data_IF_671395534917
#
_entry.id   IF_671395534917
#
_cell.length_a   1.000
_cell.length_b   1.000
_cell.length_c   1.000
_cell.angle_alpha   90.00
_cell.angle_beta   90.00
_cell.angle_gamma   90.00
#
_symmetry.space_group_name_H-M   'P 1'
#
loop_
_entity.id
_entity.type
_entity.pdbx_description
1 polymer ?
#
# COMPACT_ATOMS: atom_id res chain seq x y z
N UNK A 1 51.61 -23.03 -20.03
CA UNK A 1 50.51 -22.81 -20.37
C UNK A 1 50.15 -21.37 -19.57
N UNK A 2 50.01 -20.53 -20.47
CA UNK A 2 49.89 -18.93 -20.06
C UNK A 2 47.89 -19.18 -19.42
N UNK A 3 48.57 -18.12 -18.20
CA UNK A 3 47.35 -18.05 -17.94
C UNK A 3 46.86 -16.24 -17.88
N UNK A 4 46.26 -16.40 -18.93
CA UNK A 4 45.50 -14.74 -19.11
C UNK A 4 45.03 -13.97 -18.12
N UNK A 5 45.32 -12.63 -17.51
CA UNK A 5 44.94 -11.87 -16.42
C UNK A 5 43.56 -11.62 -16.80
N UNK A 6 42.54 -11.45 -15.39
CA UNK A 6 41.90 -10.91 -14.80
C UNK A 6 41.27 -9.67 -16.07
N UNK A 7 39.98 -9.84 -16.23
CA UNK A 7 39.03 -8.35 -17.19
C UNK A 7 38.32 -7.93 -16.25
N UNK A 8 38.37 -6.82 -16.10
CA UNK A 8 37.60 -6.13 -15.00
C UNK A 8 35.75 -6.02 -15.37
N UNK A 9 35.21 -6.27 -13.75
CA UNK A 9 33.73 -5.93 -14.03
C UNK A 9 32.82 -5.30 -14.56
N UNK A 10 33.68 -4.29 -15.19
CA UNK A 10 32.88 -3.14 -15.73
C UNK A 10 32.54 -3.19 -17.27
N UNK A 11 32.71 -4.43 -17.96
CA UNK A 11 31.56 -3.87 -18.89
C UNK A 11 30.42 -4.94 -19.35
N UNK A 12 29.86 -5.78 -18.45
CA UNK A 12 29.04 -6.36 -18.65
C UNK A 12 27.64 -5.95 -17.49
N UNK A 13 27.45 -4.69 -17.32
CA UNK A 13 26.37 -4.14 -16.36
C UNK A 13 25.77 -2.79 -17.28
N UNK A 14 26.71 -2.18 -18.39
CA UNK A 14 25.96 -1.28 -19.52
C UNK A 14 25.27 -1.79 -20.70
N UNK A 15 25.04 -3.21 -20.52
CA UNK A 15 24.11 -3.89 -21.36
C UNK A 15 22.34 -3.57 -21.22
N UNK A 16 22.41 -3.85 -19.90
CA UNK A 16 20.70 -3.71 -19.90
C UNK A 16 20.51 -2.83 -19.08
N UNK A 17 20.87 -1.71 -18.89
CA UNK A 17 20.38 -0.41 -18.66
C UNK A 17 19.78 0.62 -20.27
N UNK A 18 19.70 -0.54 -21.24
CA UNK A 18 18.86 0.30 -22.02
C UNK A 18 17.19 0.56 -22.64
N UNK A 19 16.34 -0.38 -21.87
CA UNK A 19 15.07 -0.54 -21.65
C UNK A 19 14.18 0.48 -21.42
N UNK A 20 14.37 1.78 -21.10
CA UNK A 20 13.79 2.59 -20.93
C UNK A 20 14.01 4.08 -21.73
N UNK A 21 12.68 4.01 -22.88
CA UNK A 21 12.77 4.71 -23.91
C UNK A 21 13.14 6.68 -23.70
N UNK A 22 14.31 6.50 -24.04
CA UNK A 22 15.20 7.51 -24.65
C UNK A 22 15.63 8.20 -26.00
N UNK A 23 14.47 7.67 -26.96
CA UNK A 23 15.04 7.76 -27.90
C UNK A 23 16.51 8.79 -28.46
N UNK A 24 17.27 8.20 -29.24
CA UNK A 24 18.44 8.92 -28.94
C UNK A 24 18.71 9.28 -30.44
N UNK A 25 19.10 10.05 -30.99
CA UNK A 25 19.20 10.57 -32.45
C UNK A 25 20.42 11.11 -33.12
N UNK A 26 20.63 9.45 -32.96
CA UNK A 26 21.23 9.29 -33.87
C UNK A 26 21.69 7.69 -34.74
N UNK A 27 22.29 7.95 -36.13
CA UNK A 27 22.73 6.91 -36.97
C UNK A 27 21.01 6.82 -38.24
N UNK A 28 20.80 7.31 -38.91
CA UNK A 28 21.02 7.41 -40.45
C UNK A 28 20.34 5.89 -40.79
N UNK A 29 19.04 5.56 -41.07
CA UNK A 29 18.79 4.43 -41.34
C UNK A 29 17.08 4.57 -41.20
N UNK A 30 16.21 4.95 -41.90
CA UNK A 30 14.97 5.11 -42.53
C UNK A 30 14.28 6.30 -43.46
N UNK A 31 14.78 5.43 -45.02
CA UNK A 31 14.51 6.18 -46.24
C UNK A 31 12.76 6.00 -46.16
N UNK A 32 12.10 6.71 -45.49
CA UNK A 32 10.16 6.37 -45.55
C UNK A 32 9.79 7.89 -45.63
N UNK A 33 9.21 8.19 -46.77
CA UNK A 33 8.07 9.63 -46.53
C UNK A 33 8.08 10.56 -46.69
N UNK A 34 9.04 11.70 -47.28
CA UNK A 34 8.62 13.17 -47.60
C UNK A 34 7.00 13.28 -46.97
N UNK A 35 6.11 14.14 -46.54
CA UNK A 35 4.73 14.19 -46.60
C UNK A 35 4.49 13.79 -45.05
N UNK A 36 5.03 14.87 -43.65
CA UNK A 36 3.58 14.98 -42.86
C UNK A 36 4.71 15.16 -41.76
N UNK A 37 5.50 16.72 -41.60
CA UNK A 37 6.15 16.77 -40.24
C UNK A 37 5.15 17.14 -38.71
N UNK A 38 5.17 16.00 -38.21
CA UNK A 38 4.71 15.42 -36.67
C UNK A 38 4.88 16.66 -36.15
N UNK A 39 3.73 17.47 -35.56
CA UNK A 39 4.32 18.51 -34.41
C UNK A 39 4.70 18.41 -33.16
N UNK A 40 4.80 16.77 -32.78
CA UNK A 40 5.11 16.05 -31.75
C UNK A 40 6.04 14.73 -32.11
N UNK A 41 7.34 14.36 -33.04
CA UNK A 41 7.46 13.54 -32.87
C UNK A 41 7.88 12.29 -31.65
N UNK A 42 7.31 11.33 -32.19
CA UNK A 42 7.34 10.12 -30.37
C UNK A 42 6.28 10.26 -30.15
N UNK A 43 4.71 10.24 -30.53
CA UNK A 43 3.72 10.11 -30.27
C UNK A 43 2.60 9.33 -31.84
N UNK A 44 1.69 8.45 -31.41
CA UNK A 44 1.34 7.74 -32.30
C UNK A 44 0.37 8.88 -33.07
N UNK A 45 0.40 8.76 -34.60
CA UNK A 45 -0.25 9.70 -35.34
C UNK A 45 -2.04 9.77 -35.19
N UNK A 46 -2.83 8.86 -34.89
CA UNK A 46 -4.03 8.81 -34.35
C UNK A 46 -4.29 8.10 -32.98
N UNK A 47 -4.47 8.59 -31.86
CA UNK A 47 -5.18 8.27 -30.73
C UNK A 47 -6.55 8.07 -30.45
N UNK A 48 -6.83 7.45 -29.92
CA UNK A 48 -8.65 7.16 -29.57
C UNK A 48 -9.25 6.80 -30.92
N UNK A 49 -8.57 6.32 -32.05
CA UNK A 49 -9.04 5.74 -33.51
C UNK A 49 -10.07 7.16 -34.32
N UNK A 50 -9.60 8.39 -33.83
CA UNK A 50 -10.26 9.62 -34.23
C UNK A 50 -9.21 10.84 -33.63
N UNK A 51 -8.39 10.81 -33.14
CA UNK A 51 -7.63 12.53 -32.71
C UNK A 51 -6.13 12.36 -33.33
N UNK A 52 -6.20 12.85 -34.78
CA UNK A 52 -4.81 13.29 -35.41
C UNK A 52 -4.20 14.54 -34.47
N UNK A 53 -2.98 14.07 -34.64
CA UNK A 53 -2.38 15.29 -33.22
C UNK A 53 -2.45 16.86 -33.51
N UNK A 54 -2.78 17.10 -34.93
CA UNK A 54 -2.81 18.81 -35.08
C UNK A 54 -3.79 18.95 -34.76
N UNK A 55 -5.17 18.21 -34.69
CA UNK A 55 -6.58 19.30 -34.17
C UNK A 55 -6.68 19.38 -32.78
N UNK A 56 -7.44 20.09 -32.19
CA UNK A 56 -8.04 20.73 -30.92
C UNK A 56 -8.90 19.16 -30.96
N UNK A 57 -8.98 18.49 -29.55
CA UNK A 57 -8.89 19.17 -28.36
C UNK A 57 -7.10 18.22 -28.19
N UNK A 58 -6.23 17.39 -29.10
CA UNK A 58 -5.45 16.43 -28.56
C UNK A 58 -4.20 17.67 -29.00
N UNK A 59 -4.07 18.67 -29.65
CA UNK A 59 -2.88 19.53 -29.70
C UNK A 59 -2.38 20.49 -28.52
N UNK A 60 -3.90 20.35 -28.16
CA UNK A 60 -4.03 21.64 -26.97
C UNK A 60 -3.20 20.53 -25.68
N UNK A 61 -3.91 19.31 -25.33
CA UNK A 61 -3.57 18.49 -24.24
C UNK A 61 -2.19 17.78 -24.19
N UNK A 62 -1.68 18.08 -25.53
CA UNK A 62 -0.23 17.54 -25.68
C UNK A 62 0.59 18.98 -25.00
N UNK A 63 0.31 20.00 -25.40
CA UNK A 63 1.01 21.26 -25.44
C UNK A 63 0.78 21.87 -23.68
N UNK A 64 -0.27 21.00 -23.33
CA UNK A 64 -0.63 21.00 -22.11
C UNK A 64 0.67 20.37 -21.18
N UNK A 65 0.27 18.97 -20.90
CA UNK A 65 1.06 17.87 -20.73
C UNK A 65 2.42 18.10 -21.04
N UNK A 66 3.08 18.67 -22.26
CA UNK A 66 4.76 19.03 -22.26
C UNK A 66 5.22 19.78 -21.03
N UNK A 67 4.07 20.60 -20.46
CA UNK A 67 4.47 22.33 -20.45
C UNK A 67 5.14 22.12 -19.01
N UNK A 68 6.52 22.52 -18.46
CA UNK A 68 6.89 21.65 -17.25
C UNK A 68 6.47 22.57 -15.91
N UNK A 69 5.23 23.57 -16.60
CA UNK A 69 4.28 24.29 -15.40
C UNK A 69 3.65 23.39 -14.79
N UNK A 70 3.05 22.29 -15.71
CA UNK A 70 2.00 21.59 -15.25
C UNK A 70 2.09 20.91 -14.49
N UNK A 71 3.68 19.71 -14.42
CA UNK A 71 4.35 18.86 -13.61
C UNK A 71 4.30 19.85 -11.72
N UNK A 72 4.88 21.12 -12.06
CA UNK A 72 5.45 21.44 -11.02
C UNK A 72 3.70 22.17 -10.26
N UNK A 73 2.98 22.43 -10.62
CA UNK A 73 1.20 22.57 -10.37
C UNK A 73 0.98 21.38 -9.57
N UNK A 74 1.46 20.18 -10.28
CA UNK A 74 0.65 18.59 -9.77
C UNK A 74 1.56 18.40 -8.63
N UNK A 75 2.62 18.83 -8.46
CA UNK A 75 3.76 18.15 -7.55
C UNK A 75 3.02 19.09 -6.33
N UNK A 76 2.66 20.56 -6.45
CA UNK A 76 2.50 21.23 -5.27
C UNK A 76 1.04 20.87 -4.86
N UNK A 77 -0.06 20.10 -5.67
CA UNK A 77 -1.36 20.21 -5.24
C UNK A 77 -0.83 18.40 -4.62
N UNK A 78 -0.04 17.78 -4.86
CA UNK A 78 0.27 16.46 -4.12
C UNK A 78 0.58 16.86 -2.74
N UNK A 79 1.67 17.77 -2.61
CA UNK A 79 1.77 18.38 -1.42
C UNK A 79 0.98 18.72 -0.67
N UNK A 80 -0.12 19.94 -0.86
CA UNK A 80 -0.95 19.65 -0.03
C UNK A 80 -2.20 19.04 0.45
N UNK A 81 -2.61 17.76 -0.59
CA UNK A 81 -2.81 16.55 -0.51
C UNK A 81 -1.94 15.84 0.70
N UNK A 82 -1.15 16.29 0.92
CA UNK A 82 -0.12 15.11 1.79
C UNK A 82 -0.18 15.88 2.96
N UNK A 83 -0.41 16.95 2.95
CA UNK A 83 -0.59 17.47 4.62
C UNK A 83 -2.29 18.45 4.80
N UNK A 84 -2.86 18.02 3.97
CA UNK A 84 -4.65 17.71 4.20
C UNK A 84 -4.91 16.35 4.77
N UNK A 85 -4.38 15.40 4.32
CA UNK A 85 -3.85 13.90 4.79
C UNK A 85 -3.21 13.48 6.55
N UNK A 86 -2.44 14.42 6.39
CA UNK A 86 -2.02 14.63 8.13
C UNK A 86 -2.60 15.24 8.48
N UNK A 87 -3.52 16.28 8.64
CA UNK A 87 -4.40 17.41 9.38
C UNK A 87 -5.44 16.27 9.55
N UNK A 88 -5.52 15.13 9.27
CA UNK A 88 -6.99 14.74 9.51
C UNK A 88 -6.61 14.30 11.30
N UNK A 89 -7.86 13.96 11.65
CA UNK A 89 -8.50 13.93 13.06
C UNK A 89 -9.14 12.93 13.32
N UNK A 90 -8.71 11.67 13.59
CA UNK A 90 -9.67 10.15 13.22
C UNK A 90 -10.73 10.41 14.56
N UNK A 91 -10.24 11.01 15.58
CA UNK A 91 -11.35 11.02 17.33
C UNK A 91 -12.27 11.80 17.00
N UNK A 92 -11.53 12.87 16.16
CA UNK A 92 -13.16 14.24 15.94
C UNK A 92 -13.58 14.21 15.04
N UNK A 93 -13.11 13.77 13.67
CA UNK A 93 -13.72 13.64 12.41
C UNK A 93 -14.64 12.26 12.23
N UNK A 94 -15.96 12.76 13.07
CA UNK A 94 -16.83 11.35 12.72
C UNK A 94 -17.59 12.03 11.03
N UNK A 95 -18.13 10.87 10.94
CA UNK A 95 -18.64 10.87 8.93
C UNK A 95 -19.59 12.12 9.01
N UNK A 96 -20.20 13.02 9.71
CA UNK A 96 -21.34 13.97 9.58
C UNK A 96 -20.43 15.32 9.90
N UNK A 97 -18.62 15.51 9.79
CA UNK A 97 -18.09 16.43 9.41
C UNK A 97 -18.34 17.99 10.19
N UNK A 98 -18.86 17.58 11.36
CA UNK A 98 -19.59 18.79 11.88
C UNK A 98 -18.79 20.04 12.17
N UNK A 99 -17.37 19.92 12.51
CA UNK A 99 -16.62 21.32 12.75
C UNK A 99 -16.07 21.81 11.46
N UNK A 100 -15.74 23.28 11.30
CA UNK A 100 -15.95 24.06 10.37
C UNK A 100 -14.00 23.15 9.14
N UNK A 101 -13.17 22.89 9.95
CA UNK A 101 -12.11 22.43 9.68
C UNK A 101 -12.25 20.82 8.62
N UNK A 102 -13.16 20.31 9.21
CA UNK A 102 -13.34 18.82 8.70
C UNK A 102 -14.04 19.33 7.45
N UNK A 103 -15.24 20.54 7.23
CA UNK A 103 -15.71 20.71 5.80
C UNK A 103 -14.72 21.60 5.14
N UNK A 104 -14.32 22.45 5.77
CA UNK A 104 -12.49 22.94 4.88
C UNK A 104 -11.94 21.81 4.34
N UNK A 105 -11.45 21.25 5.05
CA UNK A 105 -10.75 19.93 4.81
C UNK A 105 -11.26 19.34 3.77
N UNK A 106 -12.35 18.62 4.03
CA UNK A 106 -13.17 17.48 3.20
C UNK A 106 -13.08 18.75 1.27
N UNK A 107 -13.57 19.86 1.45
CA UNK A 107 -13.62 20.63 0.37
C UNK A 107 -12.09 20.63 -0.32
N UNK A 108 -11.44 20.88 0.41
CA UNK A 108 -10.07 20.90 -0.50
C UNK A 108 -9.78 19.49 -1.12
N UNK A 109 -9.92 18.10 -0.32
CA UNK A 109 -9.92 16.86 -0.87
C UNK A 109 -10.76 16.67 -1.91
N UNK A 110 -11.99 17.46 -2.20
CA UNK A 110 -12.59 17.55 -3.34
C UNK A 110 -12.29 17.96 -4.64
N UNK A 111 -11.68 19.19 -4.54
CA UNK A 111 -10.75 20.27 -5.35
C UNK A 111 -9.80 19.51 -6.16
N UNK A 112 -8.78 18.46 -5.20
CA UNK A 112 -7.74 17.73 -5.28
C UNK A 112 -7.58 16.87 -6.69
N UNK A 113 -9.03 15.68 -5.81
CA UNK A 113 -9.80 14.89 -6.41
C UNK A 113 -10.31 15.81 -7.92
N UNK A 114 -10.60 16.34 -8.14
CA UNK A 114 -11.11 16.93 -9.44
C UNK A 114 -9.60 17.36 -10.39
N UNK A 115 -8.57 18.00 -9.52
CA UNK A 115 -7.66 18.50 -10.30
C UNK A 115 -7.34 16.90 -11.05
N UNK A 116 -6.58 15.93 -10.05
CA UNK A 116 -6.44 14.91 -10.96
C UNK A 116 -7.17 13.91 -11.69
N UNK A 117 -8.67 13.96 -11.80
CA UNK A 117 -9.55 13.52 -12.73
C UNK A 117 -9.16 14.06 -13.77
N UNK A 118 -8.99 15.53 -14.14
CA UNK A 118 -9.02 16.40 -14.72
C UNK A 118 -7.89 16.20 -15.34
N UNK A 119 -6.47 15.92 -14.81
CA UNK A 119 -5.38 15.87 -15.46
C UNK A 119 -5.27 14.59 -16.11
N UNK A 120 -5.81 13.43 -15.35
CA UNK A 120 -6.21 12.07 -15.97
C UNK A 120 -6.69 11.93 -17.77
N UNK A 121 -7.95 12.87 -17.40
CA UNK A 121 -8.53 13.02 -18.95
C UNK A 121 -7.81 13.93 -19.80
N UNK A 122 -7.15 14.39 -19.55
CA UNK A 122 -5.85 15.80 -20.34
C UNK A 122 -4.84 14.64 -20.91
N UNK A 123 -4.74 13.59 -19.96
CA UNK A 123 -3.62 12.53 -20.64
C UNK A 123 -3.94 11.71 -21.48
N UNK A 124 -5.20 11.08 -21.22
CA UNK A 124 -5.83 10.65 -22.26
C UNK A 124 -6.21 10.69 -23.60
N UNK A 125 -6.83 11.67 -23.69
CA UNK A 125 -6.80 12.65 -24.66
C UNK A 125 -5.84 13.26 -25.42
N UNK A 126 -4.34 13.12 -24.75
CA UNK A 126 -3.15 13.31 -25.68
C UNK A 126 -2.17 12.51 -26.18
N UNK A 127 -2.67 11.10 -25.38
CA UNK A 127 -1.54 9.73 -25.77
C UNK A 127 -2.57 9.13 -26.27
N UNK A 128 -4.00 9.11 -26.02
CA UNK A 128 -4.56 7.41 -26.23
C UNK A 128 -5.42 6.69 -25.19
N UNK A 129 -6.29 5.68 -25.09
CA UNK A 129 -6.37 5.08 -23.88
C UNK A 129 -5.73 3.51 -24.39
N UNK A 130 -5.95 3.25 -25.67
CA UNK A 130 -5.15 1.63 -25.56
C UNK A 130 -4.25 1.79 -27.16
N UNK A 131 -2.98 1.17 -26.77
CA UNK A 131 -2.03 1.30 -27.92
C UNK A 131 -0.68 1.19 -27.25
N UNK A 132 0.30 0.75 -27.82
CA UNK A 132 1.96 0.51 -27.50
C UNK A 132 2.57 1.58 -27.18
N UNK A 133 2.13 3.07 -27.44
CA UNK A 133 2.42 4.49 -26.77
C UNK A 133 1.14 5.16 -25.99
N UNK A 134 0.11 4.23 -25.82
CA UNK A 134 -0.71 4.67 -25.42
C UNK A 134 -0.94 5.10 -23.88
N UNK A 135 -1.83 5.39 -23.32
CA UNK A 135 -1.48 5.96 -21.85
C UNK A 135 -1.63 4.71 -20.88
N UNK A 136 -2.12 3.88 -20.96
CA UNK A 136 -2.45 2.35 -20.24
C UNK A 136 -0.88 1.43 -20.38
N UNK A 137 0.27 2.23 -21.78
CA UNK A 137 1.01 1.29 -21.55
C UNK A 137 2.54 1.22 -20.49
N UNK A 138 1.71 2.51 -20.25
CA UNK A 138 3.09 3.12 -19.00
C UNK A 138 2.32 2.44 -17.30
N UNK A 139 3.38 1.83 -16.73
CA UNK A 139 2.80 1.12 -15.40
C UNK A 139 2.37 2.13 -14.54
N UNK A 140 3.42 3.45 -14.39
CA UNK A 140 3.49 4.52 -13.94
C UNK A 140 1.97 5.48 -13.63
N UNK A 141 1.34 5.30 -15.17
CA UNK A 141 -0.17 5.81 -15.49
C UNK A 141 -1.01 5.03 -15.56
N UNK A 142 -0.98 3.77 -15.45
CA UNK A 142 -1.74 2.81 -14.70
C UNK A 142 -2.39 3.01 -13.35
N UNK A 143 -1.09 3.47 -12.61
CA UNK A 143 -1.14 3.52 -11.21
C UNK A 143 -2.28 4.49 -10.68
N UNK A 144 -1.64 5.71 -11.70
CA UNK A 144 -2.49 6.80 -11.84
C UNK A 144 -4.12 6.83 -11.99
N UNK A 145 -4.15 6.05 -12.71
CA UNK A 145 -5.62 5.81 -13.62
C UNK A 145 -6.45 4.97 -12.06
N UNK A 146 -5.46 3.97 -11.66
CA UNK A 146 -6.47 3.07 -11.19
C UNK A 146 -6.52 3.76 -9.52
N UNK A 147 -5.56 4.77 -8.92
CA UNK A 147 -5.93 5.61 -7.45
C UNK A 147 -7.50 6.70 -8.00
N UNK A 148 -7.61 7.48 -9.52
CA UNK A 148 -8.74 8.28 -9.86
C UNK A 148 -9.97 7.23 -9.73
N UNK A 149 -10.07 5.49 -10.54
CA UNK A 149 -11.17 4.73 -10.26
C UNK A 149 -10.94 5.09 -9.09
N UNK A 150 -10.80 4.26 -7.98
CA UNK A 150 -10.66 4.35 -7.06
C UNK A 150 -11.42 5.57 -6.15
N UNK A 151 -11.27 6.23 -5.98
CA UNK A 151 -11.55 7.47 -5.66
C UNK A 151 -13.36 7.67 -6.02
N UNK A 152 -13.14 7.73 -7.55
CA UNK A 152 -14.62 7.73 -8.02
C UNK A 152 -15.69 6.79 -7.91
N UNK A 153 -15.11 5.64 -7.27
CA UNK A 153 -15.75 4.47 -6.75
C UNK A 153 -16.57 4.88 -5.09
N UNK A 154 -15.12 5.64 -4.58
CA UNK A 154 -15.54 5.97 -3.26
C UNK A 154 -17.09 7.45 -3.53
N UNK A 155 -16.58 8.31 -4.63
CA UNK A 155 -17.94 9.34 -4.62
C UNK A 155 -18.99 8.92 -5.01
N UNK A 156 -19.31 7.67 -5.86
CA UNK A 156 -20.48 6.69 -6.11
C UNK A 156 -20.75 6.14 -4.99
N UNK A 157 -20.29 5.53 -4.22
CA UNK A 157 -20.80 4.22 -3.28
C UNK A 157 -21.40 5.27 -2.63
N UNK A 158 -20.82 6.68 -2.01
CA UNK A 158 -21.29 7.09 -1.13
C UNK A 158 -22.98 7.87 -1.30
N UNK A 159 -22.99 8.17 -2.85
CA UNK A 159 -23.92 8.87 -2.97
C UNK A 159 -25.38 7.59 -3.49
N UNK A 160 -25.24 6.69 -4.39
CA UNK A 160 -25.87 5.09 -4.32
C UNK A 160 -26.51 4.57 -3.03
N UNK A 161 -25.39 4.34 -2.23
CA UNK A 161 -25.18 2.82 -0.93
C UNK A 161 -25.47 3.65 0.20
N UNK A 162 -25.64 5.17 0.63
CA UNK A 162 -25.95 6.41 1.49
C UNK A 162 -25.82 6.02 3.01
N UNK A 163 -25.06 4.65 3.77
CA UNK A 163 -25.10 3.87 5.20
C UNK A 163 -24.41 2.73 4.92
N UNK A 164 -23.92 1.92 4.16
CA UNK A 164 -22.84 1.31 4.36
C UNK A 164 -21.60 1.79 5.25
N UNK A 165 -20.52 1.14 5.76
CA UNK A 165 -19.60 1.46 6.49
C UNK A 165 -18.60 1.68 5.56
N UNK A 166 -18.46 2.58 5.01
CA UNK A 166 -17.25 2.78 4.15
C UNK A 166 -15.92 3.16 4.20
N UNK A 167 -15.53 2.66 6.01
CA UNK A 167 -14.36 2.84 6.36
C UNK A 167 -13.18 2.43 5.60
N UNK A 168 -13.59 0.79 4.96
CA UNK A 168 -12.04 0.81 4.12
C UNK A 168 -12.24 0.94 3.18
N UNK A 169 -13.26 2.22 2.03
CA UNK A 169 -12.85 2.60 1.02
C UNK A 169 -12.18 3.67 1.59
N UNK A 170 -12.62 4.55 2.07
CA UNK A 170 -11.81 5.96 2.50
C UNK A 170 -10.02 5.67 3.07
N UNK A 171 -9.87 4.24 3.29
CA UNK A 171 -8.08 3.93 3.83
C UNK A 171 -8.10 4.02 2.04
N UNK A 172 -8.16 3.82 1.08
CA UNK A 172 -7.93 4.27 -0.09
C UNK A 172 -6.69 5.42 -0.31
N UNK A 173 -7.79 6.25 0.36
CA UNK A 173 -6.95 7.90 -0.30
C UNK A 173 -6.11 8.13 0.48
N UNK A 174 -5.02 6.99 1.64
CA UNK A 174 -3.78 6.76 1.96
C UNK A 174 -2.81 6.41 0.82
N UNK A 175 -3.44 6.34 -0.31
CA UNK A 175 -2.98 6.14 -1.56
C UNK A 175 -2.63 7.26 -2.67
N UNK A 176 -3.22 8.22 -2.40
CA UNK A 176 -2.65 9.45 -2.93
C UNK A 176 -1.24 10.05 -3.36
N UNK A 177 -0.50 9.69 -2.01
CA UNK A 177 0.52 10.27 -2.12
C UNK A 177 1.61 9.54 -2.90
N UNK A 178 1.33 8.60 -3.05
CA UNK A 178 2.20 7.50 -4.18
C UNK A 178 1.99 8.18 -5.81
N UNK A 179 1.16 9.10 -5.94
CA UNK A 179 2.00 9.85 -7.58
C UNK A 179 2.56 10.46 -7.50
N UNK A 180 3.16 10.90 -6.52
CA UNK A 180 3.98 11.27 -6.16
C UNK A 180 5.75 10.80 -6.65
N UNK A 181 5.66 9.28 -6.69
CA UNK A 181 6.47 8.36 -7.16
C UNK A 181 6.08 8.91 -8.78
N UNK A 182 5.13 8.86 -9.46
CA UNK A 182 5.16 8.93 -10.60
C UNK A 182 5.42 10.55 -11.50
N UNK A 183 5.59 11.54 -10.27
CA UNK A 183 5.97 13.10 -10.63
C UNK A 183 7.80 13.25 -10.79
N UNK A 184 8.07 13.04 -9.55
CA UNK A 184 10.09 12.82 -8.77
C UNK A 184 10.40 11.28 -9.95
N UNK A 185 11.21 11.91 -11.48
CA UNK A 185 11.53 11.09 -11.76
C UNK A 185 13.04 10.12 -11.37
N UNK A 186 13.52 10.76 -9.97
CA UNK A 186 14.13 9.89 -9.01
C UNK A 186 13.96 9.16 -8.40
N UNK A 187 12.41 9.38 -7.82
CA UNK A 187 11.50 8.54 -6.88
C UNK A 187 11.29 7.18 -7.82
N UNK A 188 10.85 6.99 -9.38
CA UNK A 188 10.67 6.62 -10.27
C UNK A 188 11.82 5.06 -10.69
N UNK A 189 12.76 5.79 -10.61
CA UNK A 189 14.21 5.03 -10.81
C UNK A 189 14.44 4.39 -9.89
N UNK A 190 14.51 4.67 -8.45
CA UNK A 190 14.50 4.04 -7.04
C UNK A 190 13.81 2.56 -7.51
N UNK A 191 12.57 3.03 -7.23
CA UNK A 191 11.65 2.01 -7.03
C UNK A 191 11.50 0.93 -7.91
N UNK A 192 11.96 1.62 -9.32
CA UNK A 192 11.96 0.26 -10.60
C UNK A 192 13.23 -0.38 -10.34
N UNK A 193 14.37 -0.22 -9.90
CA UNK A 193 15.55 -0.65 -9.30
C UNK A 193 15.34 -1.50 -8.18
N UNK A 194 14.07 -1.38 -7.14
CA UNK A 194 13.63 -2.22 -6.16
C UNK A 194 13.39 -3.26 -6.59
N UNK A 195 12.16 -2.91 -7.48
CA UNK A 195 11.27 -4.13 -7.85
C UNK A 195 11.70 -5.03 -8.67
N UNK A 196 13.18 -4.53 -9.25
CA UNK A 196 13.82 -5.35 -10.20
C UNK A 196 15.07 -6.29 -9.68
N UNK A 197 15.20 -5.59 -7.85
CA UNK A 197 16.07 -6.78 -7.07
C UNK A 197 14.85 -7.76 -6.35
N UNK A 198 13.80 -7.63 -6.42
CA UNK A 198 12.46 -8.41 -5.64
C UNK A 198 12.86 -10.18 -6.53
N UNK A 199 12.57 -9.93 -7.75
CA UNK A 199 12.85 -10.98 -8.12
C UNK A 199 13.89 -12.14 -7.62
N UNK A 200 14.80 -11.66 -7.43
CA UNK A 200 16.73 -12.43 -7.08
C UNK A 200 16.13 -12.69 -5.78
N UNK A 201 15.16 -12.08 -4.57
CA UNK A 201 14.87 -12.29 -3.24
C UNK A 201 13.68 -13.28 -3.34
N UNK A 202 12.85 -13.58 -4.74
CA UNK A 202 11.65 -14.85 -4.40
C UNK A 202 12.39 -16.52 -4.12
N UNK A 203 13.70 -16.59 -4.50
CA UNK A 203 14.32 -17.71 -3.84
C UNK A 203 14.53 -17.83 -2.50
N UNK A 204 14.68 -16.85 -1.81
CA UNK A 204 14.77 -17.39 -0.57
C UNK A 204 13.76 -16.71 0.54
N UNK A 205 12.40 -15.89 0.36
CA UNK A 205 11.03 -16.45 0.82
C UNK A 205 10.78 -17.49 0.45
N UNK A 206 10.88 -18.51 -0.99
CA UNK A 206 10.42 -19.18 -0.86
C UNK A 206 11.22 -20.55 0.29
N UNK A 207 12.48 -20.44 0.75
CA UNK A 207 12.96 -21.18 1.47
C UNK A 207 12.03 -20.84 3.03
N UNK A 208 12.30 -19.61 3.22
CA UNK A 208 11.47 -19.02 4.68
C UNK A 208 10.19 -19.84 4.75
N UNK A 209 9.44 -19.59 3.47
CA UNK A 209 8.06 -20.14 3.60
C UNK A 209 7.97 -21.33 4.18
N UNK A 210 8.74 -22.40 3.91
CA UNK A 210 9.33 -23.86 3.66
C UNK A 210 9.54 -23.83 5.10
N UNK A 211 10.35 -23.32 5.77
CA UNK A 211 10.76 -23.00 7.55
C UNK A 211 9.76 -22.90 8.25
N UNK A 212 9.01 -21.63 7.84
CA UNK A 212 7.80 -21.49 8.94
C UNK A 212 6.84 -22.40 8.72
N UNK A 213 6.48 -23.21 7.39
CA UNK A 213 5.30 -24.02 7.38
C UNK A 213 5.55 -24.96 8.29
N UNK A 214 7.10 -25.64 8.01
CA UNK A 214 7.29 -27.46 9.22
C UNK A 214 7.51 -26.95 10.43
N UNK A 215 8.07 -25.29 10.37
CA UNK A 215 7.90 -24.85 11.96
C UNK A 215 6.78 -25.01 12.58
N UNK A 216 5.83 -24.17 11.82
CA UNK A 216 4.52 -24.06 12.38
C UNK A 216 3.69 -24.79 12.66
N UNK A 217 3.58 -26.29 11.62
CA UNK A 217 3.23 -27.54 11.64
C UNK A 217 3.41 -28.46 13.02
N UNK A 218 4.60 -28.42 13.06
CA UNK A 218 5.87 -28.59 14.63
C UNK A 218 4.95 -27.69 15.90
N UNK A 219 5.13 -26.11 15.53
CA UNK A 219 4.04 -25.72 16.80
C UNK A 219 2.84 -25.99 16.96
N UNK A 220 1.93 -25.98 15.93
CA UNK A 220 0.61 -26.03 16.10
C UNK A 220 0.50 -27.80 16.83
N UNK A 221 1.00 -28.58 16.14
CA UNK A 221 1.08 -30.07 16.45
C UNK A 221 1.39 -30.39 18.15
N UNK A 222 2.61 -29.87 18.76
CA UNK A 222 2.83 -29.66 20.22
C UNK A 222 2.34 -28.73 21.17
N UNK A 223 1.85 -27.49 20.90
CA UNK A 223 1.39 -26.39 21.65
C UNK A 223 -0.16 -26.00 21.76
N UNK A 224 -0.60 -26.31 20.39
CA UNK A 224 -2.06 -26.32 20.41
C UNK A 224 -2.83 -26.37 21.75
N UNK A 225 -3.21 -25.27 22.48
CA UNK A 225 -4.15 -24.98 23.19
C UNK A 225 -3.78 -24.81 24.45
N UNK A 226 -2.33 -25.45 24.28
CA UNK A 226 -1.80 -25.35 25.75
C UNK A 226 -1.63 -23.90 26.53
N UNK A 227 -1.51 -22.98 25.70
CA UNK A 227 -0.85 -21.41 26.27
C UNK A 227 -2.66 -20.75 27.25
N UNK A 228 -3.50 -21.95 26.73
CA UNK A 228 -4.93 -21.30 27.50
C UNK A 228 -5.29 -21.66 28.70
N UNK A 229 -4.83 -22.56 28.90
CA UNK A 229 -4.57 -23.96 30.71
C UNK A 229 -4.09 -22.29 31.92
N UNK A 230 -4.88 -22.27 32.91
CA UNK A 230 -5.30 -22.12 33.55
C UNK A 230 -5.61 -22.68 34.96
N UNK A 231 -4.75 -22.17 36.12
CA UNK A 231 -5.82 -22.81 37.35
C UNK A 231 -6.88 -22.69 37.47
N UNK A 232 -7.79 -23.62 37.30
CA UNK A 232 -8.99 -23.24 38.18
C UNK A 232 -9.30 -23.95 39.80
N UNK A 233 -10.18 -22.77 40.12
CA UNK A 233 -10.83 -23.31 41.55
C UNK A 233 -11.89 -24.38 41.11
N UNK A 234 -11.96 -25.58 41.57
CA UNK A 234 -13.25 -26.57 41.14
C UNK A 234 -13.37 -26.65 42.70
N UNK A 235 -15.13 -25.58 43.17
CA UNK A 235 -16.12 -25.94 43.96
C UNK A 235 -16.71 -26.97 43.92
N UNK A 236 -17.26 -27.72 45.27
CA UNK A 236 -17.96 -28.83 45.12
C UNK A 236 -19.06 -28.61 44.64
N UNK A 237 -20.04 -29.44 43.74
CA UNK A 237 -21.51 -29.05 43.84
C UNK A 237 -22.28 -29.19 44.98
N UNK A 238 -22.23 -28.86 46.14
CA UNK A 238 -23.02 -28.95 47.25
C UNK A 238 -23.73 -28.00 47.47
N UNK A 239 -24.96 -28.07 47.24
CA UNK A 239 -26.39 -27.14 47.36
C UNK A 239 -26.02 -25.28 46.67
N UNK A 240 -25.93 -25.10 45.47
CA UNK A 240 -26.56 -24.08 45.05
C UNK A 240 -26.37 -22.26 45.32
N UNK A 241 -26.00 -22.47 46.83
CA UNK A 241 -25.84 -21.04 47.48
C UNK A 241 -24.73 -20.73 47.69
N UNK A 242 -23.67 -20.95 47.30
CA UNK A 242 -22.09 -20.42 47.53
C UNK A 242 -22.19 -19.41 46.04
N UNK A 243 -22.77 -18.03 46.46
CA UNK A 243 -22.37 -17.43 44.68
C UNK A 243 -20.67 -16.94 45.17
N UNK A 244 -19.89 -17.38 44.23
CA UNK A 244 -18.39 -17.23 44.03
C UNK A 244 -18.31 -15.39 43.59
N UNK A 245 -19.75 -14.58 43.77
CA UNK A 245 -19.73 -13.24 43.59
C UNK A 245 -19.32 -12.87 44.75
N UNK A 246 -19.60 -13.44 46.49
CA UNK A 246 -19.44 -12.91 46.98
C UNK A 246 -17.95 -12.82 48.01
N UNK A 247 -17.29 -13.59 47.15
CA UNK A 247 -15.72 -13.67 47.75
C UNK A 247 -14.98 -12.62 46.08
N UNK A 248 -14.77 -11.63 46.15
CA UNK A 248 -14.11 -10.40 44.77
C UNK A 248 -12.81 -11.85 44.36
N UNK A 249 -12.69 -12.98 44.16
CA UNK A 249 -12.19 -13.80 43.42
C UNK A 249 -12.12 -14.16 42.33
N UNK A 250 -11.35 -14.51 41.19
CA UNK A 250 -11.37 -14.84 40.01
C UNK A 250 -11.68 -16.28 39.86
N UNK A 251 -12.12 -16.87 38.72
CA UNK A 251 -12.69 -18.06 38.49
C UNK A 251 -11.24 -19.17 38.48
N UNK A 252 -10.27 -18.50 38.37
CA UNK A 252 -8.46 -18.90 38.11
C UNK A 252 -8.06 -17.85 38.77
N UNK A 253 -6.51 -18.03 39.30
CA UNK A 253 -5.32 -17.75 39.45
C UNK A 253 -5.13 -16.19 38.65
N UNK A 254 -5.08 -14.92 38.48
CA UNK A 254 -4.82 -14.02 38.53
C UNK A 254 -3.58 -13.64 39.46
N UNK A 255 -2.24 -13.48 38.47
CA UNK A 255 -1.40 -12.88 39.04
C UNK A 255 -1.13 -10.82 38.99
N UNK A 256 -0.71 -10.51 40.61
CA UNK A 256 -0.90 -8.86 40.33
C UNK A 256 -0.01 -8.43 39.35
N UNK A 257 1.09 -9.34 38.99
CA UNK A 257 1.86 -8.40 37.38
C UNK A 257 1.20 -8.48 36.09
N UNK A 258 0.46 -7.46 36.11
CA UNK A 258 -0.47 -7.01 34.74
C UNK A 258 -0.11 -7.60 33.50
N UNK A 259 0.91 -8.22 33.44
CA UNK A 259 1.81 -8.56 32.08
C UNK A 259 1.40 -9.81 31.54
N UNK A 260 2.02 -10.36 32.60
CA UNK A 260 2.11 -12.23 32.12
C UNK A 260 1.00 -12.28 32.83
N UNK A 261 0.55 -13.74 32.21
CA UNK A 261 -0.61 -14.62 32.75
C UNK A 261 0.20 -15.77 33.07
N UNK A 262 -0.68 -16.43 33.95
CA UNK A 262 0.08 -17.71 34.87
C UNK A 262 -0.41 -18.97 33.81
N UNK A 263 0.29 -19.71 33.48
CA UNK A 263 -0.03 -20.91 32.08
C UNK A 263 0.34 -21.93 33.55
N UNK A 264 -0.60 -22.76 32.96
CA UNK A 264 0.03 -24.01 34.04
C UNK A 264 0.06 -25.14 32.96
N UNK A 265 1.09 -26.34 33.19
CA UNK A 265 0.80 -27.44 32.84
C UNK A 265 -0.26 -28.31 33.16
N UNK A 266 -1.21 -29.37 32.06
CA UNK A 266 -1.54 -30.26 32.49
C UNK A 266 -1.08 -31.55 33.77
N UNK A 267 -1.61 -32.28 34.10
CA UNK A 267 -1.03 -33.20 35.08
C UNK A 267 -0.36 -34.66 33.97
N UNK A 268 -0.55 -34.68 33.10
CA UNK A 268 0.19 -35.40 31.83
C UNK A 268 1.11 -35.43 30.94
N UNK A 269 1.16 -33.51 31.53
CA UNK A 269 2.15 -33.00 30.88
C UNK A 269 3.74 -32.62 31.70
N UNK A 270 5.33 -32.26 31.42
CA UNK A 270 6.49 -32.05 32.22
C UNK A 270 6.58 -30.85 32.15
N UNK A 271 5.68 -29.89 32.07
CA UNK A 271 5.97 -28.77 32.20
C UNK A 271 5.89 -27.88 33.43
N UNK A 272 6.92 -26.86 33.58
CA UNK A 272 7.46 -26.39 34.86
C UNK A 272 6.57 -25.78 35.51
N UNK A 273 5.57 -24.80 35.07
CA UNK A 273 4.66 -24.05 36.22
C UNK A 273 3.09 -25.26 36.27
N UNK A 274 2.98 -25.70 37.59
CA UNK A 274 2.16 -26.19 37.85
C UNK A 274 1.10 -25.98 38.79
N UNK A 275 -0.19 -26.42 39.01
CA UNK A 275 -0.92 -25.65 39.89
C UNK A 275 -0.85 -25.92 41.79
N UNK A 276 0.38 -26.69 42.39
CA UNK A 276 0.58 -26.92 43.52
C UNK A 276 1.20 -25.91 43.87
N UNK A 277 2.32 -25.08 43.52
CA UNK A 277 3.25 -24.14 43.95
C UNK A 277 2.80 -22.74 43.47
N UNK A 278 2.05 -22.13 43.70
CA UNK A 278 1.11 -20.96 43.16
C UNK A 278 1.79 -19.72 44.27
N UNK A 279 2.55 -18.79 43.67
CA UNK A 279 3.23 -17.90 44.23
C UNK A 279 1.91 -17.15 45.13
N UNK A 280 2.34 -16.96 46.15
CA UNK A 280 1.19 -15.90 47.49
C UNK A 280 0.53 -14.95 46.70
N UNK A 281 -0.87 -14.84 46.91
CA UNK A 281 -1.79 -13.77 46.33
C UNK A 281 -1.33 -12.89 47.37
N UNK A 282 -0.86 -11.47 46.76
CA UNK A 282 -0.57 -10.49 47.62
C UNK A 282 -1.85 -9.48 47.24
N UNK A 283 -2.73 -9.40 48.41
CA UNK A 283 -3.53 -8.60 48.60
C UNK A 283 -3.36 -6.80 49.28
N UNK A 284 -2.97 -5.95 48.80
CA UNK A 284 -2.26 -4.80 49.70
C UNK A 284 -1.16 -4.66 50.04
N UNK A 285 -0.52 -5.14 49.20
CA UNK A 285 1.14 -5.28 49.36
C UNK A 285 1.41 -6.41 50.99
N UNK A 286 0.43 -7.44 51.20
CA UNK A 286 0.32 -8.28 52.17
C UNK A 286 0.33 -9.67 51.71
N UNK A 287 1.98 -10.57 51.44
CA UNK A 287 1.89 -11.71 51.09
C UNK A 287 0.97 -12.75 51.92
#
# INVERSE_FOLDING_TARGET
MEVSPLRPWRDSMEDDYQKQTQVGWDSEADIINDECELSYPGFTEPALYCLRQAVPPRSWALRMVMNPWFDRITMFVILINCVTLGMYRPCEDNDNCTTYRCYVLSTIDHIIFAYFAIEMMIKIVALGFYGSAAYLSDTWNRLDFFIVCAGCAEYLLQEYLGNINLTAIRTIRVLRPLRAVNRIPSMRILVNLLLDTLPMLGNVLLLCFFVFFIFGIVGVQLWAGLLRNRCVISLPKINADIDVADISLTRYYIPEDTSLEYICSQADSSGLHTCNNLPPYVHNGVK
#
